data_IF_251750452496
#
_entry.id   IF_251750452496
#
_cell.length_a   1.000
_cell.length_b   1.000
_cell.length_c   1.000
_cell.angle_alpha   90.00
_cell.angle_beta   90.00
_cell.angle_gamma   90.00
#
_symmetry.space_group_name_H-M   'P 1'
#
loop_
_entity.id
_entity.type
_entity.pdbx_description
1 polymer ?
#
# COMPACT_ATOMS: atom_id res chain seq x y z
N UNK A 1 11.95 -4.18 -15.89
CA UNK A 1 13.46 -4.66 -16.31
C UNK A 1 14.08 -3.95 -16.79
N UNK A 2 15.71 -3.17 -16.38
CA UNK A 2 15.94 -1.65 -17.09
C UNK A 2 17.26 -2.33 -18.48
N UNK A 3 17.48 -1.54 -19.37
CA UNK A 3 17.96 -1.93 -20.98
C UNK A 3 19.77 -1.55 -20.36
N UNK A 4 21.01 -2.35 -20.65
CA UNK A 4 22.04 -1.94 -20.38
C UNK A 4 22.27 -1.92 -21.81
N UNK A 5 23.49 -1.42 -22.48
CA UNK A 5 23.93 -1.49 -23.39
C UNK A 5 25.52 -1.71 -23.24
N UNK A 6 25.94 -2.71 -23.60
CA UNK A 6 27.56 -2.58 -22.96
C UNK A 6 28.38 -2.55 -24.35
N UNK A 7 29.72 -2.39 -24.52
CA UNK A 7 30.63 -2.39 -25.07
C UNK A 7 31.69 -3.39 -24.72
N UNK A 8 32.25 -4.43 -25.43
CA UNK A 8 33.38 -5.01 -24.73
C UNK A 8 34.02 -5.53 -26.18
N UNK A 9 35.38 -5.37 -25.52
CA UNK A 9 36.64 -5.61 -26.90
C UNK A 9 37.01 -7.36 -26.38
N UNK A 10 37.36 -7.28 -27.64
CA UNK A 10 37.85 -8.77 -27.90
C UNK A 10 39.24 -8.96 -28.15
N UNK A 11 39.93 -10.19 -27.49
CA UNK A 11 41.47 -10.65 -27.59
C UNK A 11 42.07 -10.21 -29.07
N UNK A 12 41.48 -9.77 -29.82
CA UNK A 12 41.70 -9.47 -31.16
C UNK A 12 41.60 -7.82 -31.35
N UNK A 13 41.18 -7.16 -30.54
CA UNK A 13 40.88 -5.72 -30.81
C UNK A 13 40.07 -4.88 -31.53
N UNK A 14 38.78 -5.98 -31.31
CA UNK A 14 37.32 -5.84 -32.52
C UNK A 14 36.27 -5.37 -30.79
N UNK A 15 35.93 -4.43 -31.43
CA UNK A 15 34.69 -4.15 -30.60
C UNK A 15 33.73 -4.18 -30.62
N UNK A 16 33.04 -4.62 -29.80
CA UNK A 16 31.85 -5.56 -29.48
C UNK A 16 30.61 -4.60 -28.80
N UNK A 17 29.39 -4.67 -29.78
CA UNK A 17 28.35 -3.70 -28.59
C UNK A 17 27.35 -4.48 -28.59
N UNK A 18 26.92 -4.93 -27.24
CA UNK A 18 25.49 -5.75 -27.30
C UNK A 18 24.45 -4.58 -25.80
N UNK A 19 23.42 -5.48 -26.01
CA UNK A 19 21.94 -5.44 -25.03
C UNK A 19 21.54 -6.63 -24.43
N UNK A 20 21.57 -5.99 -22.58
CA UNK A 20 21.45 -6.74 -21.83
C UNK A 20 20.82 -6.42 -21.06
N UNK A 21 19.38 -6.93 -20.51
CA UNK A 21 18.09 -6.81 -19.55
C UNK A 21 18.12 -7.02 -18.81
N UNK A 22 18.23 -6.64 -17.37
CA UNK A 22 18.72 -6.54 -16.09
C UNK A 22 17.71 -6.02 -14.95
N UNK A 23 17.47 -6.41 -13.79
CA UNK A 23 16.40 -5.84 -13.00
C UNK A 23 17.14 -4.62 -12.28
N UNK A 24 18.65 -4.43 -11.95
CA UNK A 24 19.59 -3.56 -11.65
C UNK A 24 20.74 -3.69 -12.03
N UNK A 25 21.48 -2.49 -12.04
CA UNK A 25 23.14 -2.71 -12.40
C UNK A 25 23.83 -3.38 -11.65
N UNK A 26 23.70 -3.92 -11.07
CA UNK A 26 24.72 -5.28 -9.92
C UNK A 26 24.40 -6.22 -10.84
N UNK A 27 23.11 -6.95 -11.04
CA UNK A 27 22.80 -7.63 -11.61
C UNK A 27 23.01 -7.60 -13.38
N UNK A 28 23.14 -6.56 -14.01
CA UNK A 28 23.74 -6.28 -15.41
C UNK A 28 25.12 -6.79 -15.06
N UNK A 29 25.94 -5.59 -14.52
CA UNK A 29 26.81 -6.06 -14.09
C UNK A 29 27.63 -7.68 -13.97
N UNK A 30 26.96 -8.21 -13.24
CA UNK A 30 27.08 -9.77 -12.74
C UNK A 30 27.03 -11.01 -14.23
N UNK A 31 26.07 -10.58 -14.90
CA UNK A 31 25.88 -11.14 -16.43
C UNK A 31 26.44 -11.02 -17.32
N UNK A 32 27.18 -9.72 -17.19
CA UNK A 32 27.88 -8.89 -18.33
C UNK A 32 29.56 -9.67 -17.60
N UNK A 33 30.10 -10.13 -16.35
CA UNK A 33 30.97 -10.73 -15.97
C UNK A 33 31.42 -11.64 -16.63
N UNK A 34 30.31 -12.86 -16.26
CA UNK A 34 29.70 -14.46 -16.84
C UNK A 34 30.17 -14.57 -18.35
N UNK A 35 29.48 -13.42 -18.93
CA UNK A 35 29.64 -13.20 -20.25
C UNK A 35 31.04 -13.08 -20.92
N UNK A 36 31.49 -12.09 -20.11
CA UNK A 36 32.98 -11.86 -20.51
C UNK A 36 34.02 -13.02 -20.12
N UNK A 37 33.87 -13.51 -19.39
CA UNK A 37 34.80 -14.72 -18.60
C UNK A 37 34.38 -15.83 -20.11
N UNK A 38 33.10 -16.07 -20.27
CA UNK A 38 32.49 -17.29 -21.46
C UNK A 38 32.89 -17.24 -22.63
N UNK A 39 33.47 -15.92 -22.65
CA UNK A 39 33.75 -15.14 -24.42
C UNK A 39 35.23 -14.76 -24.70
N UNK A 40 35.91 -14.72 -23.31
CA UNK A 40 37.00 -13.68 -23.18
C UNK A 40 36.83 -12.39 -23.22
N UNK A 41 36.20 -11.70 -23.08
CA UNK A 41 36.48 -10.37 -23.65
C UNK A 41 36.65 -9.74 -22.45
N UNK A 42 36.61 -8.13 -22.63
CA UNK A 42 36.87 -7.19 -21.71
C UNK A 42 35.75 -6.09 -21.93
N UNK A 43 35.19 -5.74 -20.84
CA UNK A 43 34.17 -4.96 -21.04
C UNK A 43 34.51 -3.41 -20.67
N UNK A 44 34.82 -2.75 -21.42
CA UNK A 44 34.94 -1.22 -21.34
C UNK A 44 33.92 -0.76 -20.66
N UNK A 45 32.47 -0.53 -21.05
CA UNK A 45 31.94 0.35 -20.71
C UNK A 45 30.41 -0.39 -20.60
N UNK A 46 29.30 -0.08 -19.26
CA UNK A 46 27.61 -0.28 -18.99
C UNK A 46 27.18 1.00 -19.14
N UNK A 47 26.48 1.36 -20.08
CA UNK A 47 25.57 2.62 -19.92
C UNK A 47 24.09 1.99 -20.07
N UNK A 48 23.23 2.53 -19.09
CA UNK A 48 21.90 2.73 -18.56
C UNK A 48 21.04 3.01 -19.79
N UNK A 49 20.43 2.86 -20.20
CA UNK A 49 18.88 3.65 -21.10
C UNK A 49 18.54 4.68 -19.91
N UNK A 50 18.55 6.19 -20.16
CA UNK A 50 18.05 7.54 -19.48
C UNK A 50 16.98 7.90 -19.84
N UNK A 51 16.31 8.60 -18.90
CA UNK A 51 15.09 9.27 -20.18
C UNK A 51 15.77 10.92 -20.00
N UNK A 52 15.75 11.40 -20.93
CA UNK A 52 16.01 12.68 -21.45
C UNK A 52 14.50 13.31 -22.12
N UNK A 53 14.53 14.87 -21.26
CA UNK A 53 13.86 15.72 -21.79
C UNK A 53 14.02 16.57 -23.00
N UNK A 54 13.72 16.26 -24.18
CA UNK A 54 14.00 17.50 -25.13
C UNK A 54 13.04 18.30 -25.68
N UNK A 55 13.48 19.45 -25.89
CA UNK A 55 12.98 20.53 -26.73
C UNK A 55 13.21 20.73 -27.92
N UNK A 56 12.26 20.46 -29.01
CA UNK A 56 13.16 20.84 -30.51
C UNK A 56 12.29 21.33 -31.49
N UNK A 57 13.01 21.99 -32.07
CA UNK A 57 11.99 23.31 -33.04
C UNK A 57 12.89 23.01 -34.38
N UNK A 58 12.11 22.97 -35.13
CA UNK A 58 12.10 22.96 -36.81
C UNK A 58 11.57 24.30 -37.24
N UNK A 59 12.07 24.89 -38.68
CA UNK A 59 12.02 26.14 -38.98
C UNK A 59 10.75 25.84 -39.14
N UNK A 60 9.57 26.81 -38.99
CA UNK A 60 8.36 26.69 -39.74
C UNK A 60 7.39 25.93 -38.74
N UNK A 61 8.28 25.36 -38.06
CA UNK A 61 6.69 24.27 -37.09
C UNK A 61 7.01 24.66 -35.23
N UNK A 62 5.78 24.56 -34.96
CA UNK A 62 5.68 24.40 -33.18
C UNK A 62 6.89 23.95 -32.23
N UNK A 63 7.00 24.03 -31.33
CA UNK A 63 7.77 23.75 -30.75
C UNK A 63 7.48 22.43 -30.10
N UNK A 64 8.12 21.07 -30.16
CA UNK A 64 7.62 19.52 -29.82
C UNK A 64 8.98 19.79 -28.51
N UNK A 65 7.95 19.20 -27.58
CA UNK A 65 8.39 18.88 -26.33
C UNK A 65 8.07 17.76 -25.80
N UNK A 66 8.92 16.30 -25.66
CA UNK A 66 8.47 15.48 -25.55
C UNK A 66 9.82 14.41 -24.33
N UNK A 67 9.82 13.35 -24.08
CA UNK A 67 10.72 12.46 -23.40
C UNK A 67 10.97 11.62 -24.51
N UNK A 68 11.61 10.66 -24.54
CA UNK A 68 12.49 9.47 -24.82
C UNK A 68 14.03 9.61 -24.14
N UNK A 69 13.64 7.91 -24.03
CA UNK A 69 15.02 7.25 -23.22
C UNK A 69 15.92 6.85 -24.74
N UNK A 70 16.93 7.05 -24.31
CA UNK A 70 18.34 6.99 -24.86
C UNK A 70 19.48 6.91 -23.89
N UNK A 71 20.62 6.09 -24.63
CA UNK A 71 21.54 5.64 -24.12
C UNK A 71 22.80 6.83 -23.73
N UNK A 72 22.48 8.24 -24.59
CA UNK A 72 23.33 8.76 -24.67
C UNK A 72 22.74 10.21 -25.05
N UNK A 73 23.02 11.61 -24.33
CA UNK A 73 22.61 12.55 -24.67
C UNK A 73 23.28 12.90 -26.14
N UNK A 74 23.94 12.98 -26.49
CA UNK A 74 24.75 12.89 -28.09
C UNK A 74 24.28 11.78 -28.73
N UNK A 75 23.38 11.00 -28.65
CA UNK A 75 23.06 9.80 -29.18
C UNK A 75 21.41 10.80 -29.83
N UNK A 76 20.56 11.29 -28.72
CA UNK A 76 19.65 12.05 -29.54
C UNK A 76 19.68 13.49 -30.23
N UNK A 77 20.75 13.82 -29.75
CA UNK A 77 21.22 15.21 -30.28
C UNK A 77 21.03 14.80 -32.12
N UNK A 78 22.28 13.90 -32.08
CA UNK A 78 22.34 13.28 -33.58
C UNK A 78 21.56 12.47 -34.38
N UNK A 79 20.26 12.20 -33.40
CA UNK A 79 19.09 11.55 -33.99
C UNK A 79 17.91 12.80 -34.24
N UNK A 80 18.27 14.06 -33.61
CA UNK A 80 17.00 15.04 -33.87
C UNK A 80 17.91 15.93 -35.14
N UNK A 81 18.98 15.98 -35.25
CA UNK A 81 19.83 16.89 -36.35
C UNK A 81 19.66 16.12 -37.26
N UNK A 82 19.35 15.00 -37.52
CA UNK A 82 19.31 13.96 -38.60
C UNK A 82 18.02 13.95 -39.18
N UNK A 83 17.03 14.56 -38.40
CA UNK A 83 15.27 14.71 -38.73
C UNK A 83 15.31 16.43 -39.00
N UNK A 84 16.55 17.16 -39.35
CA UNK A 84 16.38 18.19 -39.81
C UNK A 84 15.55 19.60 -38.32
N UNK A 85 15.91 19.18 -37.33
CA UNK A 85 15.81 20.18 -35.83
C UNK A 85 17.11 20.85 -35.39
N UNK A 86 16.97 22.31 -35.44
CA UNK A 86 18.16 23.18 -35.40
C UNK A 86 18.03 23.71 -33.58
N UNK A 87 16.97 23.99 -33.11
CA UNK A 87 17.57 24.43 -31.58
C UNK A 87 16.82 23.01 -30.76
N UNK A 88 18.16 21.90 -30.21
CA UNK A 88 17.74 21.00 -29.55
C UNK A 88 18.68 21.20 -28.47
N UNK A 89 17.48 21.14 -26.98
CA UNK A 89 17.92 21.02 -25.90
C UNK A 89 17.09 19.51 -25.42
N UNK A 90 18.60 19.14 -24.85
CA UNK A 90 17.98 17.87 -24.17
C UNK A 90 18.50 18.19 -22.94
N UNK A 91 17.92 17.58 -21.91
CA UNK A 91 18.63 17.46 -20.53
C UNK A 91 18.20 16.26 -19.54
N UNK A 92 19.39 15.72 -19.07
CA UNK A 92 19.12 14.46 -18.43
C UNK A 92 18.12 14.60 -16.95
N UNK A 93 16.87 14.10 -17.18
CA UNK A 93 15.86 13.75 -15.73
C UNK A 93 16.40 13.00 -14.75
N UNK A 94 17.10 13.60 -14.08
CA UNK A 94 17.53 13.07 -12.67
C UNK A 94 16.61 12.36 -11.78
N UNK A 95 15.97 13.25 -11.61
CA UNK A 95 14.65 12.49 -10.78
C UNK A 95 13.08 12.02 -11.48
N UNK A 96 13.15 10.54 -11.46
CA UNK A 96 11.59 9.89 -12.76
C UNK A 96 11.34 10.14 -11.36
N UNK A 97 10.25 10.44 -10.71
CA UNK A 97 9.25 10.40 -9.95
C UNK A 97 7.76 9.92 -10.81
N UNK A 98 7.71 8.79 -10.78
CA UNK A 98 6.90 7.60 -11.18
C UNK A 98 5.68 8.17 -9.85
N UNK A 99 4.85 8.91 -10.65
CA UNK A 99 3.68 9.47 -9.55
C UNK A 99 3.22 8.28 -9.15
N UNK A 100 2.73 8.28 -7.77
CA UNK A 100 2.49 6.69 -7.24
C UNK A 100 0.88 7.19 -7.55
N UNK A 101 0.24 5.84 -8.37
CA UNK A 101 -1.52 5.58 -8.58
C UNK A 101 -2.46 5.38 -7.39
N UNK A 102 -2.99 6.57 -7.45
CA UNK A 102 -4.20 6.23 -6.07
C UNK A 102 -4.70 4.74 -6.63
N UNK A 103 -4.81 3.98 -5.62
CA UNK A 103 -5.59 3.31 -5.37
C UNK A 103 -7.65 3.23 -6.09
N UNK A 104 -7.62 4.12 -5.42
CA UNK A 104 -9.39 4.65 -6.26
C UNK A 104 -9.03 4.61 -7.80
N UNK A 105 -7.91 5.48 -8.05
CA UNK A 105 -8.42 5.32 -9.82
C UNK A 105 -7.73 3.84 -10.13
N UNK A 106 -7.35 3.37 -9.87
CA UNK A 106 -7.28 1.57 -10.25
C UNK A 106 -8.51 0.95 -9.67
N UNK A 107 -9.05 1.41 -9.00
CA UNK A 107 -10.25 0.53 -8.82
C UNK A 107 -11.22 0.95 -9.85
N UNK A 108 -11.85 2.67 -9.65
CA UNK A 108 -12.26 3.13 -11.02
C UNK A 108 -11.91 2.51 -12.34
N UNK A 109 -10.83 2.27 -12.76
CA UNK A 109 -9.99 1.80 -14.24
C UNK A 109 -10.90 0.15 -14.00
N UNK A 110 -11.12 -0.64 -13.16
CA UNK A 110 -11.02 -2.04 -13.28
C UNK A 110 -12.64 -2.03 -13.28
N UNK A 111 -13.37 -1.15 -12.75
CA UNK A 111 -14.87 -1.16 -12.00
C UNK A 111 -15.18 -0.45 -14.21
N UNK A 112 -15.06 -0.09 -14.15
CA UNK A 112 -15.21 0.68 -16.05
C UNK A 112 -14.34 -0.17 -17.13
N UNK A 113 -13.54 -1.03 -16.94
CA UNK A 113 -13.16 -2.39 -17.46
C UNK A 113 -14.33 -2.85 -17.35
N UNK A 114 -14.96 -3.76 -16.36
CA UNK A 114 -15.92 -4.20 -16.01
C UNK A 114 -17.67 -4.42 -16.48
N UNK A 115 -17.19 -2.51 -16.92
CA UNK A 115 -18.71 -2.53 -17.54
C UNK A 115 -19.12 -2.45 -18.69
N UNK A 116 -17.63 -1.82 -19.39
CA UNK A 116 -17.19 -1.84 -21.01
C UNK A 116 -17.25 -3.37 -21.55
N UNK A 117 -16.87 -4.61 -20.81
CA UNK A 117 -17.27 -5.77 -21.01
C UNK A 117 -18.38 -6.65 -20.79
N UNK A 118 -19.24 -6.03 -19.78
CA UNK A 118 -20.27 -6.32 -20.33
C UNK A 118 -21.22 -6.03 -20.62
N UNK A 119 -20.78 -4.69 -21.68
CA UNK A 119 -21.45 -4.69 -22.56
C UNK A 119 -20.42 -5.23 -24.38
N UNK A 120 -20.03 -5.82 -23.78
CA UNK A 120 -19.43 -6.66 -25.15
C UNK A 120 -18.32 -5.90 -26.51
N UNK A 121 -17.86 -5.03 -25.66
CA UNK A 121 -16.69 -4.14 -25.97
C UNK A 121 -15.90 -5.02 -26.52
N UNK A 122 -15.00 -4.85 -27.33
CA UNK A 122 -13.54 -5.79 -27.25
C UNK A 122 -12.55 -5.00 -26.44
N UNK A 123 -12.10 -6.24 -26.10
CA UNK A 123 -11.11 -5.81 -24.86
C UNK A 123 -9.84 -4.65 -25.14
N UNK A 124 -9.39 -5.03 -25.87
CA UNK A 124 -8.33 -3.86 -26.63
C UNK A 124 -8.79 -2.41 -27.24
N UNK A 125 -10.55 -2.27 -27.35
CA UNK A 125 -10.71 -1.18 -27.53
C UNK A 125 -10.86 -0.27 -26.32
N UNK A 126 -11.59 -1.44 -25.17
CA UNK A 126 -11.39 -0.95 -23.79
C UNK A 126 -10.13 -0.55 -23.37
N UNK A 127 -8.86 -0.66 -23.59
CA UNK A 127 -7.76 -0.73 -23.39
C UNK A 127 -7.45 0.44 -23.52
N UNK A 128 -7.83 0.64 -25.03
CA UNK A 128 -7.32 1.90 -26.02
C UNK A 128 -8.16 3.28 -25.19
N UNK A 129 -9.54 3.18 -25.20
CA UNK A 129 -10.51 4.25 -24.86
C UNK A 129 -10.24 4.79 -23.77
N UNK A 130 -9.95 3.74 -22.79
CA UNK A 130 -9.45 4.12 -21.12
C UNK A 130 -7.99 5.00 -21.03
N UNK A 131 -6.78 4.30 -22.04
CA UNK A 131 -5.72 4.95 -21.80
C UNK A 131 -6.15 5.97 -22.09
N UNK A 132 -6.84 6.59 -23.12
CA UNK A 132 -7.49 8.12 -23.50
C UNK A 132 -7.75 8.86 -22.46
N UNK A 133 -8.78 8.59 -21.68
CA UNK A 133 -9.51 9.19 -20.63
C UNK A 133 -9.00 8.78 -19.52
N UNK A 134 -7.88 8.59 -19.28
CA UNK A 134 -7.12 8.23 -17.79
C UNK A 134 -6.07 9.52 -17.69
N UNK A 135 -6.70 10.37 -16.59
CA UNK A 135 -5.86 11.78 -16.13
C UNK A 135 -4.58 11.56 -15.81
N UNK A 136 -4.18 10.14 -14.90
CA UNK A 136 -3.24 10.06 -14.17
C UNK A 136 -2.35 9.76 -15.49
N UNK A 137 -0.73 10.44 -15.47
CA UNK A 137 0.05 10.12 -16.46
C UNK A 137 0.50 8.68 -16.50
N UNK A 138 0.93 7.92 -14.84
CA UNK A 138 1.73 6.78 -14.15
C UNK A 138 0.72 5.99 -14.48
N UNK A 139 -1.03 5.68 -14.79
CA UNK A 139 -1.77 5.02 -15.09
C UNK A 139 -1.86 4.67 -16.40
N UNK A 140 -1.79 5.64 -16.82
CA UNK A 140 -2.20 5.71 -18.58
C UNK A 140 -0.80 5.16 -19.30
N UNK A 141 0.18 5.35 -18.76
CA UNK A 141 1.34 5.12 -19.32
C UNK A 141 1.40 3.02 -19.13
N UNK A 142 0.45 2.80 -17.90
CA UNK A 142 0.77 1.43 -17.65
C UNK A 142 -0.35 0.61 -18.15
N UNK A 143 -1.14 1.16 -18.82
CA UNK A 143 -2.41 0.92 -19.48
C UNK A 143 -1.75 0.90 -20.81
N UNK A 144 -1.14 1.89 -21.38
CA UNK A 144 -0.78 1.10 -22.73
C UNK A 144 0.30 0.38 -22.95
N UNK A 145 1.42 0.36 -22.35
CA UNK A 145 2.15 -0.75 -21.96
C UNK A 145 1.35 -2.12 -21.89
N UNK A 146 0.66 -2.18 -21.36
CA UNK A 146 -0.21 -3.27 -20.78
C UNK A 146 -0.70 -3.75 -22.29
N UNK A 147 -1.87 -2.62 -22.96
CA UNK A 147 -2.27 -3.26 -23.96
C UNK A 147 -1.45 -2.98 -25.19
N UNK A 148 -0.08 -2.92 -25.20
CA UNK A 148 1.10 -3.02 -26.33
C UNK A 148 1.35 -4.74 -26.34
N UNK A 149 1.62 -5.20 -24.99
CA UNK A 149 2.36 -6.06 -24.37
C UNK A 149 1.51 -7.64 -25.15
N UNK A 150 0.37 -7.18 -25.19
CA UNK A 150 -1.16 -7.38 -25.32
C UNK A 150 -1.52 -8.09 -26.58
N UNK A 151 -1.33 -6.97 -26.98
CA UNK A 151 -1.05 -6.93 -28.59
C UNK A 151 -0.33 -7.70 -29.20
N UNK A 152 1.47 -8.05 -28.86
CA UNK A 152 2.54 -8.34 -28.70
C UNK A 152 2.54 -9.92 -28.75
N UNK A 153 1.11 -10.37 -28.30
CA UNK A 153 1.21 -12.03 -27.78
C UNK A 153 1.49 -12.60 -26.53
N UNK A 154 2.32 -11.68 -25.56
CA UNK A 154 2.83 -12.00 -24.30
C UNK A 154 1.29 -12.34 -23.35
N UNK A 155 2.04 -13.69 -23.19
CA UNK A 155 1.01 -13.96 -21.90
C UNK A 155 0.97 -13.03 -20.33
N UNK A 156 -0.42 -13.53 -20.71
CA UNK A 156 -1.51 -12.07 -19.77
C UNK A 156 -0.49 -11.81 -18.18
N UNK A 157 0.25 -12.79 -17.56
CA UNK A 157 0.77 -13.32 -16.82
C UNK A 157 1.98 -13.17 -16.49
N UNK A 158 2.73 -12.73 -17.80
CA UNK A 158 3.95 -12.27 -17.53
C UNK A 158 3.30 -10.75 -17.78
N UNK A 159 2.38 -9.91 -18.16
CA UNK A 159 2.09 -9.13 -18.75
C UNK A 159 1.46 -7.82 -16.84
N UNK A 160 1.09 -8.44 -16.15
CA UNK A 160 0.02 -8.01 -15.07
C UNK A 160 1.23 -8.46 -14.24
N UNK A 161 1.96 -9.32 -14.63
CA UNK A 161 2.83 -8.99 -13.26
C UNK A 161 3.92 -8.43 -13.27
N UNK A 162 4.36 -7.34 -14.08
CA UNK A 162 5.16 -6.53 -14.67
C UNK A 162 4.75 -5.36 -13.79
N UNK A 163 3.19 -5.17 -13.90
CA UNK A 163 2.63 -4.03 -12.98
C UNK A 163 2.06 -4.08 -11.37
N UNK A 164 2.31 -5.31 -10.84
CA UNK A 164 2.22 -5.64 -9.37
C UNK A 164 2.68 -4.40 -8.40
N UNK A 165 3.22 -3.16 -8.71
CA UNK A 165 3.69 -2.13 -8.09
C UNK A 165 1.77 -1.15 -8.22
N UNK A 166 2.03 -0.95 -9.46
CA UNK A 166 0.24 -0.33 -10.03
C UNK A 166 -0.38 -0.72 -9.31
N UNK A 167 -0.88 -2.27 -9.49
CA UNK A 167 -1.77 -2.77 -9.02
C UNK A 167 -2.36 -3.23 -8.00
N UNK A 168 -1.65 -3.94 -7.23
CA UNK A 168 -1.29 -4.88 -6.05
C UNK A 168 -1.41 -6.18 -6.84
N UNK A 169 -0.76 -6.88 -5.70
CA UNK A 169 -1.02 -8.13 -5.85
C UNK A 169 -1.67 -9.24 -6.88
N UNK A 170 -3.00 -9.24 -5.85
CA UNK A 170 -4.38 -9.71 -6.03
C UNK A 170 -5.08 -9.49 -7.53
N UNK A 171 -4.89 -7.45 -7.55
CA UNK A 171 -5.75 -7.11 -8.73
C UNK A 171 -5.07 -7.84 -9.89
N UNK A 172 -3.99 -7.90 -9.99
CA UNK A 172 -2.34 -8.29 -10.91
C UNK A 172 -2.86 -9.82 -11.41
N UNK A 173 -2.93 -10.03 -10.14
CA UNK A 173 -3.64 -11.86 -10.72
C UNK A 173 -4.42 -12.06 -11.35
N UNK A 174 -5.43 -11.52 -11.04
CA UNK A 174 -6.96 -11.51 -11.01
C UNK A 174 -7.24 -11.06 -12.90
N UNK A 175 -6.18 -10.02 -13.27
CA UNK A 175 -6.13 -9.73 -14.48
C UNK A 175 -5.60 -10.80 -15.08
N UNK A 176 -4.27 -11.64 -14.82
CA UNK A 176 -3.93 -12.02 -15.47
C UNK A 176 -4.52 -13.63 -15.63
N UNK A 177 -5.48 -13.88 -14.35
CA UNK A 177 -6.24 -14.67 -14.88
C UNK A 177 -7.52 -14.79 -15.85
N UNK A 178 -7.95 -13.62 -16.03
CA UNK A 178 -9.30 -13.00 -16.50
C UNK A 178 -8.68 -12.94 -18.32
N UNK A 179 -7.15 -12.63 -18.30
CA UNK A 179 -6.48 -13.03 -19.91
C UNK A 179 -6.82 -14.10 -20.65
N UNK A 180 -6.72 -14.98 -19.61
CA UNK A 180 -6.52 -16.70 -20.02
C UNK A 180 -7.83 -17.42 -20.00
N UNK A 181 -8.50 -16.96 -19.01
CA UNK A 181 -9.20 -18.09 -18.32
C UNK A 181 -10.82 -17.68 -19.51
N UNK A 182 -11.09 -17.15 -20.69
CA UNK A 182 -12.22 -16.75 -21.54
C UNK A 182 -13.35 -16.11 -20.99
N UNK A 183 -13.45 -15.80 -19.26
CA UNK A 183 -14.61 -15.37 -18.70
C UNK A 183 -13.97 -13.92 -18.01
N UNK A 184 -13.22 -12.89 -19.19
CA UNK A 184 -12.60 -11.87 -18.91
C UNK A 184 -13.73 -11.00 -17.61
N UNK A 185 -14.82 -10.97 -18.46
CA UNK A 185 -16.80 -10.29 -17.60
C UNK A 185 -16.73 -10.36 -16.40
N UNK A 186 -16.60 -11.41 -15.90
CA UNK A 186 -17.15 -12.25 -14.42
C UNK A 186 -15.46 -11.91 -13.40
N UNK A 187 -15.00 -12.17 -13.85
CA UNK A 187 -13.14 -11.78 -12.91
C UNK A 187 -12.73 -10.54 -12.90
N UNK A 188 -13.34 -9.58 -13.24
CA UNK A 188 -12.76 -8.10 -13.76
C UNK A 188 -14.39 -7.22 -13.06
N UNK A 189 -15.13 -8.33 -12.76
CA UNK A 189 -16.51 -7.73 -12.20
C UNK A 189 -16.29 -8.43 -10.53
N UNK A 190 -15.63 -9.29 -10.34
CA UNK A 190 -15.28 -9.97 -8.96
C UNK A 190 -13.78 -9.06 -8.46
N UNK A 191 -13.27 -8.35 -9.63
CA UNK A 191 -12.64 -7.81 -8.92
C UNK A 191 -12.37 -6.62 -8.53
N UNK A 192 -13.29 -5.96 -9.25
CA UNK A 192 -13.79 -5.05 -9.07
C UNK A 192 -14.77 -4.38 -7.58
N UNK A 193 -15.49 -5.74 -7.50
CA UNK A 193 -16.17 -5.42 -6.23
C UNK A 193 -15.51 -5.93 -5.11
N UNK A 194 -14.46 -6.16 -5.23
CA UNK A 194 -13.68 -6.87 -4.20
C UNK A 194 -12.60 -5.16 -3.91
N UNK A 195 -12.22 -4.66 -4.69
CA UNK A 195 -11.80 -3.54 -4.56
C UNK A 195 -12.42 -2.27 -3.92
N UNK A 196 -13.65 -2.16 -4.66
CA UNK A 196 -14.57 -1.15 -4.20
C UNK A 196 -15.20 -1.34 -2.61
N UNK A 197 -15.28 -2.50 -2.40
CA UNK A 197 -15.36 -3.10 -1.11
C UNK A 197 -14.23 -2.69 0.19
N UNK A 198 -13.27 -3.26 -0.52
CA UNK A 198 -11.71 -3.10 -0.04
C UNK A 198 -11.70 -1.39 0.18
N UNK A 199 -11.94 -0.59 -0.48
CA UNK A 199 -11.78 1.15 -0.06
C UNK A 199 -12.67 1.87 0.03
N UNK A 200 -13.89 1.12 0.33
CA UNK A 200 -14.77 1.25 1.38
C UNK A 200 -14.47 1.04 2.64
N UNK A 201 -14.04 -0.20 2.54
CA UNK A 201 -13.44 -0.39 4.10
C UNK A 201 -12.14 0.28 4.85
N UNK A 202 -11.49 0.49 4.51
CA UNK A 202 -10.50 1.73 4.60
C UNK A 202 -10.67 3.05 4.54
N UNK A 203 -11.97 3.55 4.01
CA UNK A 203 -12.58 4.89 4.05
C UNK A 203 -12.92 4.94 5.40
N UNK A 204 -14.32 3.68 5.57
CA UNK A 204 -15.01 3.74 7.06
C UNK A 204 -13.59 4.23 8.34
N UNK A 205 -12.52 3.02 8.17
CA UNK A 205 -11.26 2.50 9.15
C UNK A 205 -10.92 3.98 8.91
N UNK A 206 -10.43 4.78 7.94
CA UNK A 206 -9.95 6.04 8.34
C UNK A 206 -10.72 7.32 8.83
N UNK A 207 -12.01 7.53 8.26
CA UNK A 207 -13.15 8.40 9.23
C UNK A 207 -13.44 7.89 10.32
N UNK A 208 -13.56 6.46 10.68
CA UNK A 208 -13.80 5.92 12.01
C UNK A 208 -12.72 6.36 12.70
N UNK A 209 -10.85 6.55 12.87
CA UNK A 209 -10.03 6.68 13.25
C UNK A 209 -9.60 8.10 12.87
N UNK A 210 -9.92 8.87 12.34
CA UNK A 210 -9.47 10.43 12.40
C UNK A 210 -9.88 11.30 13.21
N UNK A 211 -11.69 11.05 13.14
CA UNK A 211 -12.81 11.94 13.96
C UNK A 211 -11.79 11.76 15.22
N UNK A 212 -11.55 10.69 16.24
CA UNK A 212 -11.08 10.90 17.71
C UNK A 212 -9.94 11.25 17.88
N UNK A 213 -8.88 10.89 16.65
CA UNK A 213 -7.43 11.74 16.80
C UNK A 213 -7.30 13.24 16.68
N UNK A 214 -8.42 13.45 16.00
CA UNK A 214 -8.83 15.26 15.48
C UNK A 214 -9.25 15.88 16.47
N UNK A 215 -10.40 15.17 17.34
CA UNK A 215 -11.03 15.56 18.41
C UNK A 215 -10.09 15.86 19.66
N UNK A 216 -9.39 14.79 19.91
CA UNK A 216 -8.15 14.97 20.54
C UNK A 216 -7.30 15.91 20.53
N UNK A 217 -6.44 16.06 19.68
CA UNK A 217 -5.66 16.66 19.39
C UNK A 217 -6.10 18.52 19.28
N UNK A 218 -7.48 18.99 18.92
CA UNK A 218 -8.33 19.75 19.41
C UNK A 218 -7.98 20.15 20.66
N UNK A 219 -8.66 19.20 21.78
CA UNK A 219 -8.79 19.10 23.11
C UNK A 219 -7.76 19.67 24.03
N UNK A 220 -6.60 18.32 23.30
CA UNK A 220 -5.49 18.98 23.82
C UNK A 220 -4.82 20.31 23.63
N UNK A 221 -4.88 20.75 22.12
CA UNK A 221 -4.58 22.18 22.26
C UNK A 221 -5.34 23.10 22.84
N UNK A 222 -6.45 22.59 23.55
CA UNK A 222 -7.55 23.51 23.83
C UNK A 222 -6.84 23.59 25.67
N UNK A 223 -6.33 22.83 25.63
CA UNK A 223 -6.08 22.59 27.54
C UNK A 223 -4.40 23.20 27.41
N UNK A 224 -3.50 22.89 26.66
CA UNK A 224 -2.63 23.58 26.59
C UNK A 224 -2.64 25.29 26.63
N UNK A 225 -3.22 25.38 25.77
CA UNK A 225 -3.22 26.81 25.59
C UNK A 225 -4.44 27.43 26.95
N UNK A 226 -5.13 26.90 27.91
CA UNK A 226 -5.72 27.04 28.78
C UNK A 226 -4.57 27.21 30.07
N UNK A 227 -3.91 25.97 29.91
CA UNK A 227 -2.95 26.05 30.94
C UNK A 227 -1.78 26.83 30.85
N UNK A 228 -1.46 27.10 29.78
CA UNK A 228 -0.04 28.38 29.28
C UNK A 228 -0.33 29.67 29.42
N UNK A 229 -1.55 30.08 29.32
CA UNK A 229 -1.90 31.16 29.10
C UNK A 229 -2.86 31.90 29.74
N UNK A 230 -4.20 31.17 29.83
CA UNK A 230 -5.24 31.21 30.49
C UNK A 230 -4.73 30.87 32.43
N UNK A 231 -4.42 29.97 32.68
CA UNK A 231 -4.08 29.81 34.13
C UNK A 231 -2.98 30.71 34.49
N UNK A 232 -2.17 31.56 34.01
CA UNK A 232 -0.86 32.44 34.79
C UNK A 232 -1.55 33.54 35.31
N UNK A 233 -2.71 34.35 34.28
CA UNK A 233 -3.54 35.42 34.21
C UNK A 233 -4.58 35.55 35.32
N UNK A 234 -5.25 34.13 36.16
CA UNK A 234 -5.60 34.34 36.92
C UNK A 234 -5.02 34.18 38.01
N UNK A 235 -4.26 33.30 38.05
CA UNK A 235 -2.98 33.40 39.32
C UNK A 235 -2.36 34.84 39.62
N UNK A 236 -1.82 35.60 38.38
CA UNK A 236 -1.47 36.74 38.84
C UNK A 236 -2.93 38.22 39.33
N UNK A 237 -3.93 37.96 39.10
CA UNK A 237 -5.14 38.19 40.16
C UNK A 237 -4.86 37.71 41.45
N UNK A 238 -4.98 37.04 41.95
CA UNK A 238 -4.84 35.65 43.35
C UNK A 238 -3.51 36.84 43.92
N UNK A 239 -2.48 36.81 43.60
CA UNK A 239 -1.87 37.43 43.89
C UNK A 239 -1.69 38.90 44.57
N UNK A 240 -2.80 39.43 43.42
CA UNK A 240 -2.81 40.97 43.77
C UNK A 240 -3.69 41.41 45.12
N UNK A 241 -4.75 40.14 45.36
CA UNK A 241 -5.32 39.92 46.45
C UNK A 241 -4.82 39.75 47.77
N UNK A 242 -3.20 39.41 47.72
CA UNK A 242 -2.42 39.58 49.06
C UNK A 242 -2.85 37.79 49.60
N UNK A 243 -3.71 36.81 48.73
CA UNK A 243 -4.00 35.91 49.40
C UNK A 243 -2.82 34.26 49.03
N UNK A 244 -2.32 33.54 49.81
CA UNK A 244 -1.50 32.30 49.41
C UNK A 244 -2.80 31.71 48.43
N UNK A 245 -1.88 31.13 47.41
CA UNK A 245 -2.68 30.47 46.65
C UNK A 245 -2.93 28.82 47.14
N UNK A 246 -4.25 28.74 46.59
CA UNK A 246 -4.66 27.44 47.05
C UNK A 246 -3.81 26.16 46.88
N UNK A 247 -3.19 24.94 47.59
CA UNK A 247 -2.36 23.68 47.39
C UNK A 247 -2.63 23.45 45.69
N UNK A 248 -3.68 23.21 45.12
CA UNK A 248 -4.06 23.17 43.86
C UNK A 248 -3.81 23.82 42.64
N UNK A 249 -3.85 24.71 43.08
CA UNK A 249 -3.47 26.17 41.94
C UNK A 249 -2.31 25.97 42.21
N UNK A 250 -1.60 26.13 43.46
CA UNK A 250 -0.02 26.53 43.20
C UNK A 250 0.69 24.93 42.56
N UNK A 251 0.07 23.80 42.96
CA UNK A 251 0.68 22.71 42.24
C UNK A 251 0.28 22.18 40.52
N UNK A 252 -0.80 22.93 39.90
CA UNK A 252 -0.89 23.66 38.58
C UNK A 252 -0.09 24.29 38.10
N UNK A 253 -0.01 25.52 39.13
CA UNK A 253 1.01 26.28 38.41
C UNK A 253 2.18 26.01 38.15
N UNK A 254 2.98 24.98 39.26
CA UNK A 254 4.13 24.90 39.16
C UNK A 254 4.44 23.72 37.77
N UNK A 255 3.57 23.26 37.86
CA UNK A 255 3.26 22.13 36.31
C UNK A 255 3.54 23.33 35.02
N UNK A 256 2.47 24.44 35.07
CA UNK A 256 2.43 25.60 33.80
C UNK A 256 4.02 25.73 33.89
N UNK A 257 4.49 26.67 34.84
CA UNK A 257 6.03 26.98 34.44
C UNK A 257 6.96 26.19 33.66
N UNK A 258 6.80 24.55 34.54
CA UNK A 258 7.56 23.39 34.33
C UNK A 258 7.59 23.17 32.09
N UNK A 259 6.06 23.51 32.36
CA UNK A 259 5.55 22.88 30.52
C UNK A 259 6.28 23.73 29.99
N UNK A 260 6.16 25.25 30.14
CA UNK A 260 6.22 26.53 29.54
C UNK A 260 7.85 26.62 29.21
N UNK A 261 8.60 25.83 30.24
CA UNK A 261 10.02 26.23 30.42
C UNK A 261 10.85 25.09 29.25
N UNK A 262 10.07 23.76 29.68
CA UNK A 262 10.66 22.92 29.10
C UNK A 262 9.71 22.41 27.63
N UNK A 263 8.24 22.88 26.90
CA UNK A 263 7.51 22.80 25.86
C UNK A 263 8.40 22.50 24.95
N UNK A 264 9.67 22.89 24.26
CA UNK A 264 10.42 21.77 23.15
C UNK A 264 10.81 20.86 23.52
N UNK A 265 11.50 20.04 24.85
CA UNK A 265 12.43 19.33 25.58
C UNK A 265 11.03 17.89 25.15
N UNK A 266 9.97 18.64 25.73
CA UNK A 266 8.83 17.56 25.57
C UNK A 266 8.19 17.12 24.21
N UNK A 267 7.98 18.26 23.49
CA UNK A 267 8.20 18.24 22.59
C UNK A 267 8.70 16.93 21.90
N UNK A 268 10.00 17.14 21.94
CA UNK A 268 11.30 16.05 20.94
C UNK A 268 10.80 14.99 21.95
N UNK A 269 11.01 14.81 23.30
CA UNK A 269 10.81 13.58 23.98
C UNK A 269 9.36 12.94 23.24
N UNK A 270 7.97 13.81 22.65
CA UNK A 270 7.23 12.62 22.26
C UNK A 270 7.45 12.10 20.91
N UNK A 271 8.02 13.62 20.23
CA UNK A 271 8.26 13.13 18.56
C UNK A 271 9.61 11.69 18.04
N UNK A 272 10.00 11.68 18.78
CA UNK A 272 11.85 11.10 18.51
C UNK A 272 11.21 9.57 18.58
N UNK A 273 10.61 9.14 20.12
CA UNK A 273 10.21 7.57 20.37
C UNK A 273 9.04 7.52 19.37
N UNK A 274 7.94 8.03 18.87
CA UNK A 274 7.02 8.13 18.08
C UNK A 274 7.07 7.42 16.72
N UNK A 275 8.17 8.72 16.48
CA UNK A 275 8.78 8.91 15.33
C UNK A 275 9.75 7.68 14.74
N UNK A 276 10.38 7.27 15.64
CA UNK A 276 11.10 6.03 15.84
C UNK A 276 10.59 4.49 15.77
N UNK A 277 9.10 5.02 16.52
CA UNK A 277 8.70 3.86 16.27
C UNK A 277 8.05 3.76 15.13
N UNK A 278 7.09 4.40 14.43
CA UNK A 278 6.45 5.01 13.25
C UNK A 278 7.42 4.31 12.06
N UNK A 279 8.80 4.65 12.03
CA UNK A 279 9.81 4.34 11.38
C UNK A 279 9.88 2.51 11.40
N UNK A 280 10.01 2.40 12.61
CA UNK A 280 10.11 0.75 13.13
C UNK A 280 9.39 -0.17 12.08
N UNK A 281 7.90 0.38 12.41
CA UNK A 281 6.60 -0.10 12.53
C UNK A 281 6.17 -0.49 10.58
N UNK A 282 7.22 0.39 9.83
CA UNK A 282 7.69 -0.01 8.03
C UNK A 282 8.56 -0.47 7.90
N UNK A 283 9.19 -1.30 8.82
CA UNK A 283 10.30 -2.17 8.08
C UNK A 283 9.45 -3.48 8.43
N UNK A 284 10.03 -4.46 7.48
CA UNK A 284 9.30 -6.46 7.37
C UNK A 284 8.96 -6.66 9.07
N UNK A 285 10.17 -6.16 9.61
CA UNK A 285 10.26 -7.15 10.80
C UNK A 285 9.21 -6.36 11.57
N UNK A 286 9.19 -5.43 11.72
CA UNK A 286 8.35 -4.33 12.71
C UNK A 286 6.57 -4.69 12.21
N UNK A 287 6.56 -4.93 10.82
CA UNK A 287 5.24 -4.84 10.50
C UNK A 287 4.87 -6.76 10.76
N UNK A 288 5.58 -7.84 10.93
CA UNK A 288 5.45 -8.81 11.43
C UNK A 288 5.09 -8.83 13.16
N UNK A 289 5.88 -8.21 13.47
CA UNK A 289 5.67 -8.04 15.33
C UNK A 289 4.41 -7.15 15.55
N UNK A 290 4.02 -5.72 14.75
CA UNK A 290 2.97 -5.19 14.91
C UNK A 290 1.77 -6.24 14.41
N UNK A 291 1.48 -6.79 13.39
CA UNK A 291 0.58 -7.90 13.18
C UNK A 291 0.67 -8.44 13.71
N UNK A 292 1.29 -9.55 14.40
CA UNK A 292 1.16 -10.68 15.77
C UNK A 292 1.03 -10.21 16.86
N UNK A 293 1.04 -8.87 17.06
CA UNK A 293 0.90 -8.58 18.47
C UNK A 293 -0.97 -7.71 18.60
N UNK A 294 -1.22 -6.86 17.42
CA UNK A 294 -2.49 -6.34 16.78
C UNK A 294 -3.73 -7.23 16.93
N UNK A 295 -3.74 -8.90 16.64
CA UNK A 295 -4.41 -9.55 16.50
C UNK A 295 -4.65 -10.27 18.12
N UNK A 296 -3.93 -10.10 19.26
CA UNK A 296 -4.68 -10.13 20.22
C UNK A 296 -5.02 -8.78 21.57
N UNK A 297 -4.69 -8.01 21.18
CA UNK A 297 -5.20 -6.31 21.11
C UNK A 297 -6.72 -6.86 21.62
N UNK A 298 -7.59 -6.64 22.47
CA UNK A 298 -9.29 -6.67 23.26
C UNK A 298 -9.66 -5.73 21.90
N UNK A 299 -11.14 -6.15 21.72
CA UNK A 299 -11.56 -5.22 21.14
C UNK A 299 -10.81 -4.84 19.28
N UNK A 300 -9.94 -4.31 18.79
CA UNK A 300 -9.69 -4.21 17.96
C UNK A 300 -8.83 -5.47 16.84
N UNK A 301 -8.11 -5.97 17.82
CA UNK A 301 -7.49 -7.22 17.33
C UNK A 301 -8.12 -8.47 17.31
N UNK A 302 -9.64 -9.08 17.54
CA UNK A 302 -10.22 -9.59 16.78
C UNK A 302 -11.26 -9.45 15.63
N UNK A 303 -11.10 -8.08 15.45
CA UNK A 303 -11.76 -7.17 14.16
C UNK A 303 -10.78 -7.31 13.05
N UNK A 304 -9.53 -7.11 13.36
CA UNK A 304 -8.87 -7.24 12.30
C UNK A 304 -8.91 -8.67 11.61
N UNK A 305 -8.06 -9.42 12.91
CA UNK A 305 -8.17 -11.21 12.75
C UNK A 305 -9.21 -11.23 11.80
N UNK A 306 -10.33 -11.03 12.07
CA UNK A 306 -11.44 -11.55 11.17
C UNK A 306 -11.37 -11.29 9.77
N UNK A 307 -11.26 -9.93 9.81
CA UNK A 307 -10.97 -9.27 8.67
C UNK A 307 -9.90 -9.60 7.77
N UNK A 308 -9.33 -9.87 8.53
CA UNK A 308 -7.94 -11.15 7.04
C UNK A 308 -8.21 -11.97 6.92
N UNK A 309 -9.32 -13.01 7.77
CA UNK A 309 -10.04 -14.09 7.47
C UNK A 309 -10.84 -14.13 5.99
N UNK A 310 -11.78 -12.68 6.57
CA UNK A 310 -12.54 -12.70 5.51
C UNK A 310 -12.49 -12.35 4.60
N UNK A 311 -11.31 -11.29 4.06
CA UNK A 311 -10.79 -11.25 2.76
C UNK A 311 -9.97 -12.22 2.24
N UNK A 312 -9.17 -13.40 2.95
CA UNK A 312 -8.83 -14.33 2.39
C UNK A 312 -9.89 -15.42 1.98
N UNK A 313 -10.64 -15.40 2.39
CA UNK A 313 -11.95 -16.83 2.25
C UNK A 313 -12.65 -16.03 1.15
N UNK A 314 -12.78 -14.65 0.78
CA UNK A 314 -13.41 -14.39 -0.78
C UNK A 314 -12.60 -14.24 -1.68
N UNK A 315 -11.27 -13.73 -1.40
CA UNK A 315 -10.27 -14.17 -2.65
C UNK A 315 -10.13 -15.85 -2.83
N UNK A 316 -9.83 -16.52 -1.62
CA UNK A 316 -9.95 -17.95 -2.19
C UNK A 316 -11.52 -18.21 -2.76
N UNK A 317 -12.67 -17.92 -2.47
CA UNK A 317 -13.76 -17.80 -3.16
C UNK A 317 -14.03 -17.84 -4.78
N UNK A 318 -13.25 -16.23 -4.82
CA UNK A 318 -13.21 -16.11 -6.37
C UNK A 318 -12.25 -16.65 -7.00
N UNK A 319 -11.29 -17.38 -6.89
CA UNK A 319 -9.84 -17.65 -7.64
C UNK A 319 -10.36 -19.39 -7.72
N UNK A 320 -10.87 -20.03 -6.75
CA UNK A 320 -11.40 -21.34 -6.31
C UNK A 320 -12.21 -21.90 -7.71
N UNK A 321 -11.62 -23.52 -8.58
CA UNK A 321 -12.35 -23.24 -9.45
C UNK A 321 -13.41 -24.60 -9.17
N UNK A 322 -12.67 -25.50 -8.06
CA UNK A 322 -13.21 -26.43 -7.68
C UNK A 322 -12.96 -27.77 -8.50
N UNK A 323 -11.30 -27.60 -8.64
CA UNK A 323 -10.73 -28.66 -9.31
C UNK A 323 -9.21 -28.57 -9.06
N UNK A 324 -8.54 -29.67 -7.99
CA UNK A 324 -7.01 -29.71 -7.46
C UNK A 324 -7.22 -28.86 -6.38
N UNK A 325 -5.97 -29.40 -5.33
CA UNK A 325 -5.43 -28.00 -4.45
C UNK A 325 -4.61 -26.39 -5.35
N UNK A 326 -5.44 -26.00 -5.26
CA UNK A 326 -4.44 -24.97 -5.80
C UNK A 326 -4.04 -24.19 -4.78
N UNK A 327 -2.69 -25.08 -4.54
CA UNK A 327 -1.87 -24.10 -3.38
C UNK A 327 -1.82 -22.24 -4.02
N UNK A 328 -1.84 -21.99 -5.55
CA UNK A 328 -1.41 -20.78 -6.16
C UNK A 328 -2.33 -19.98 -5.74
N UNK A 329 -3.71 -20.28 -4.92
CA UNK A 329 -5.15 -19.61 -5.38
C UNK A 329 -4.63 -19.31 -3.63
N UNK A 330 -4.08 -20.46 -2.76
CA UNK A 330 -4.20 -19.96 -1.16
C UNK A 330 -3.34 -19.19 -1.28
N UNK A 331 -1.94 -18.93 -1.95
CA UNK A 331 -0.70 -17.79 -1.99
C UNK A 331 -1.54 -16.99 -1.82
N UNK A 332 -2.10 -16.38 -3.51
CA UNK A 332 -2.71 -15.30 -3.40
C UNK A 332 -3.64 -14.82 -2.37
N UNK A 333 -4.54 -16.01 -1.44
CA UNK A 333 -5.33 -15.26 -0.90
C UNK A 333 -4.82 -14.62 0.45
N UNK A 334 -3.69 -15.67 0.74
CA UNK A 334 -2.73 -15.43 2.05
C UNK A 334 -1.49 -14.12 1.66
N UNK A 335 -1.47 -13.67 0.56
CA UNK A 335 -1.30 -11.93 0.12
C UNK A 335 -1.97 -11.06 0.58
N UNK A 336 -3.37 -11.57 -0.05
CA UNK A 336 -4.69 -10.46 0.55
C UNK A 336 -4.76 -10.51 1.39
N UNK A 337 -4.36 -11.23 2.41
CA UNK A 337 -5.14 -11.15 3.52
C UNK A 337 -4.89 -9.49 4.77
N UNK A 338 -3.95 -8.81 3.97
CA UNK A 338 -3.58 -8.17 5.04
C UNK A 338 -2.39 -8.17 6.37
N UNK A 339 -2.47 -8.97 6.82
CA UNK A 339 -1.78 -9.29 7.57
C UNK A 339 -0.75 -10.46 7.42
N UNK A 340 0.58 -9.49 7.58
CA UNK A 340 1.84 -10.31 7.14
C UNK A 340 2.37 -11.65 8.42
N UNK A 341 1.69 -11.66 9.57
CA UNK A 341 1.77 -12.85 9.89
C UNK A 341 1.24 -13.90 9.74
N UNK A 342 -0.19 -13.72 9.36
CA UNK A 342 -1.05 -14.63 8.60
C UNK A 342 -0.63 -15.33 7.51
N UNK A 343 -0.27 -13.99 6.57
CA UNK A 343 0.46 -14.33 5.48
C UNK A 343 1.56 -15.20 5.34
N UNK A 344 2.28 -15.20 6.60
CA UNK A 344 3.42 -15.98 6.56
C UNK A 344 3.40 -17.30 7.08
N UNK A 345 2.15 -17.35 8.12
CA UNK A 345 2.20 -18.67 8.43
C UNK A 345 1.55 -19.54 7.63
N UNK A 346 0.37 -19.09 6.46
CA UNK A 346 0.20 -19.69 5.30
C UNK A 346 1.28 -20.21 4.55
N UNK A 347 1.84 -19.63 4.63
CA UNK A 347 3.17 -19.84 2.93
C UNK A 347 4.26 -20.60 3.53
N UNK A 348 4.61 -20.11 5.10
CA UNK A 348 5.52 -21.12 5.37
C UNK A 348 5.43 -22.05 6.17
N UNK A 349 3.84 -22.64 6.53
CA UNK A 349 3.67 -23.82 7.42
C UNK A 349 2.18 -24.44 6.34
N UNK A 350 1.28 -24.49 6.01
CA UNK A 350 0.16 -24.55 5.48
C UNK A 350 0.73 -25.13 4.17
N UNK A 351 1.22 -24.31 3.06
CA UNK A 351 1.79 -24.90 2.23
C UNK A 351 2.90 -25.55 1.56
N UNK A 352 3.99 -25.63 2.66
CA UNK A 352 4.43 -26.89 2.88
C UNK A 352 4.08 -27.99 3.28
N UNK A 353 3.01 -27.84 3.84
CA UNK A 353 2.62 -29.23 4.84
C UNK A 353 1.38 -30.05 3.64
N UNK A 354 0.62 -29.15 2.44
CA UNK A 354 0.44 -29.62 1.67
C UNK A 354 1.09 -30.53 0.43
N UNK A 355 1.90 -29.33 0.34
CA UNK A 355 2.78 -29.91 -1.22
C UNK A 355 4.09 -30.51 -0.13
N UNK A 356 4.70 -30.71 0.93
CA UNK A 356 5.35 -32.06 1.13
C UNK A 356 4.96 -33.04 2.11
N UNK A 357 4.13 -32.98 2.87
CA UNK A 357 3.71 -33.99 3.76
C UNK A 357 1.95 -34.77 3.15
N UNK A 358 1.30 -34.37 1.93
CA UNK A 358 -0.13 -34.01 0.98
C UNK A 358 -1.49 -33.85 2.31
N UNK A 359 -0.91 -33.30 3.30
CA UNK A 359 -2.43 -33.27 4.23
C UNK A 359 -3.03 -32.41 3.66
N UNK A 360 -4.10 -32.77 3.73
CA UNK A 360 -5.75 -31.73 3.48
C UNK A 360 -5.61 -30.44 3.62
N UNK A 361 -6.39 -29.89 2.72
CA UNK A 361 -6.63 -28.21 3.53
C UNK A 361 -7.12 -27.84 5.06
N UNK A 362 -8.05 -28.64 5.41
CA UNK A 362 -8.38 -28.65 6.62
C UNK A 362 -7.07 -28.44 7.49
N UNK A 363 -6.37 -29.55 7.39
CA UNK A 363 -5.53 -30.01 8.47
C UNK A 363 -4.29 -29.14 8.28
N UNK A 364 -3.87 -28.54 6.95
CA UNK A 364 -2.69 -27.22 6.70
C UNK A 364 -3.60 -26.18 7.41
N UNK A 365 -4.66 -25.20 7.22
CA UNK A 365 -5.03 -24.60 7.89
C UNK A 365 -5.03 -24.39 9.41
N UNK A 366 -5.38 -25.74 9.68
CA UNK A 366 -5.36 -25.25 11.22
C UNK A 366 -3.77 -25.96 11.84
N UNK A 367 -2.81 -26.51 11.03
CA UNK A 367 -1.27 -26.49 11.41
C UNK A 367 -1.06 -24.95 11.84
N UNK A 368 -1.61 -23.97 10.90
CA UNK A 368 -0.96 -22.64 10.65
C UNK A 368 -1.17 -21.63 11.64
N UNK A 369 -2.30 -22.34 12.46
CA UNK A 369 -2.79 -21.79 14.25
C UNK A 369 -3.33 -19.95 13.55
N UNK A 370 -3.70 -19.66 12.42
CA UNK A 370 -4.17 -18.40 12.16
C UNK A 370 -5.59 -18.18 11.77
N UNK A 371 -6.26 -19.14 11.75
CA UNK A 371 -7.72 -19.22 11.59
C UNK A 371 -8.44 -19.72 12.85
N UNK A 372 -9.72 -19.09 12.99
CA UNK A 372 -10.47 -19.31 13.81
C UNK A 372 -11.21 -20.52 13.64
N UNK A 373 -11.96 -21.07 15.04
CA UNK A 373 -12.41 -22.46 15.16
C UNK A 373 -13.16 -22.40 13.96
N UNK A 374 -14.50 -21.39 14.20
CA UNK A 374 -15.72 -20.99 13.24
C UNK A 374 -14.91 -21.30 11.92
N UNK A 375 -13.93 -20.96 11.26
CA UNK A 375 -13.34 -20.74 9.55
C UNK A 375 -12.80 -22.31 9.79
N UNK A 376 -11.82 -22.79 10.53
CA UNK A 376 -11.43 -24.36 10.38
C UNK A 376 -13.09 -25.07 10.31
N UNK A 377 -14.04 -24.66 10.98
CA UNK A 377 -15.07 -25.78 11.06
C UNK A 377 -15.76 -25.50 9.98
N UNK A 378 -15.91 -24.09 8.88
CA UNK A 378 -16.69 -24.55 7.60
C UNK A 378 -15.80 -24.98 6.75
N UNK A 379 -14.54 -24.59 6.73
CA UNK A 379 -13.47 -25.55 5.35
C UNK A 379 -14.00 -27.01 5.74
N UNK A 380 -13.57 -27.55 6.86
CA UNK A 380 -14.16 -28.85 7.60
C UNK A 380 -15.41 -29.66 6.50
N UNK A 381 -16.32 -28.55 6.85
CA UNK A 381 -17.45 -28.93 6.73
C UNK A 381 -17.78 -28.92 4.67
N UNK A 382 -16.97 -27.53 4.62
CA UNK A 382 -16.67 -27.72 2.74
C UNK A 382 -15.65 -28.80 2.23
N UNK A 383 -15.00 -29.02 2.41
CA UNK A 383 -14.38 -30.30 2.34
C UNK A 383 -15.14 -31.66 2.43
N UNK A 384 -15.92 -31.71 3.17
CA UNK A 384 -16.29 -33.29 3.18
C UNK A 384 -17.39 -33.49 2.41
N UNK A 385 -17.93 -32.00 2.34
CA UNK A 385 -19.01 -31.88 1.21
C UNK A 385 -18.83 -31.76 -0.30
N UNK A 386 -17.26 -31.79 -0.80
CA UNK A 386 -16.90 -31.13 -2.05
C UNK A 386 -17.29 -29.39 -1.70
N UNK A 387 -17.87 -28.99 -1.35
CA UNK A 387 -18.77 -27.19 -1.44
C UNK A 387 -17.79 -26.40 -0.94
N UNK A 388 -16.38 -26.53 -1.14
CA UNK A 388 -15.00 -25.68 -0.41
C UNK A 388 -15.47 -24.29 -0.57
N UNK A 389 -15.79 -24.09 -2.00
CA UNK A 389 -15.95 -22.90 -2.65
C UNK A 389 -16.85 -22.35 -1.82
N UNK A 390 -18.55 -22.62 -2.31
CA UNK A 390 -19.43 -21.80 -1.36
C UNK A 390 -19.27 -22.06 -0.04
N UNK A 391 -18.42 -22.94 0.89
CA UNK A 391 -18.22 -22.41 2.16
C UNK A 391 -17.48 -21.78 2.47
N UNK A 392 -16.77 -21.12 1.56
CA UNK A 392 -15.33 -19.65 1.55
C UNK A 392 -16.48 -18.43 1.79
N UNK A 393 -17.20 -18.75 0.72
CA UNK A 393 -18.23 -17.78 0.53
C UNK A 393 -19.25 -17.52 1.65
N UNK A 394 -19.59 -18.22 2.03
CA UNK A 394 -20.58 -18.15 3.26
C UNK A 394 -20.17 -17.29 4.61
N UNK A 395 -18.59 -18.29 4.90
CA UNK A 395 -17.42 -17.32 5.90
C UNK A 395 -17.22 -16.19 5.41
N UNK A 396 -16.99 -15.90 4.13
CA UNK A 396 -16.16 -14.69 4.19
C UNK A 396 -18.07 -13.37 4.83
N UNK A 397 -18.85 -13.82 3.80
CA UNK A 397 -20.06 -12.98 4.24
C UNK A 397 -20.69 -13.08 5.46
N UNK A 398 -20.57 -14.13 6.56
CA UNK A 398 -20.50 -13.75 8.02
C UNK A 398 -19.76 -13.30 8.55
N UNK A 399 -18.24 -13.24 8.39
CA UNK A 399 -16.74 -12.40 8.96
C UNK A 399 -17.45 -10.96 8.53
N UNK A 400 -17.92 -10.52 7.51
CA UNK A 400 -18.53 -9.63 6.64
C UNK A 400 -19.12 -8.47 7.91
N UNK A 401 -20.43 -9.07 8.34
CA UNK A 401 -21.23 -8.75 8.82
C UNK A 401 -21.11 -8.07 10.39
N UNK A 402 -20.40 -9.75 11.00
CA UNK A 402 -19.92 -9.68 12.09
C UNK A 402 -18.98 -8.26 12.15
N UNK A 403 -17.64 -8.66 11.29
CA UNK A 403 -16.87 -7.15 11.42
C UNK A 403 -17.40 -5.72 11.35
N UNK A 404 -18.25 -5.74 10.63
CA UNK A 404 -19.16 -4.65 10.21
C UNK A 404 -20.14 -4.11 11.71
N UNK A 405 -20.56 -5.15 12.18
CA UNK A 405 -21.25 -4.52 13.91
C UNK A 405 -20.21 -4.59 14.81
N UNK A 406 -18.71 -5.44 14.38
CA UNK A 406 -18.18 -4.98 15.77
C UNK A 406 -17.11 -3.87 15.67
N UNK A 407 -17.04 -3.57 14.25
CA UNK A 407 -16.40 -2.09 13.87
C UNK A 407 -17.25 -1.06 14.71
N UNK A 408 -18.62 -0.99 14.03
CA UNK A 408 -19.40 0.01 14.82
C UNK A 408 -19.01 -0.01 16.72
N UNK A 409 -19.00 -1.08 17.42
CA UNK A 409 -18.97 -0.71 18.48
C UNK A 409 -17.58 -0.78 18.69
N UNK A 410 -16.58 -0.66 18.14
CA UNK A 410 -15.00 -0.14 18.67
C UNK A 410 -15.07 1.05 18.24
N UNK A 411 -16.18 1.95 17.33
CA UNK A 411 -16.49 3.20 17.68
C UNK A 411 -16.83 3.45 18.63
N UNK A 412 -17.81 3.05 19.02
CA UNK A 412 -19.07 3.88 20.50
C UNK A 412 -17.78 3.79 21.25
N UNK A 413 -16.72 2.74 21.84
CA UNK A 413 -16.22 2.96 22.40
C UNK A 413 -14.79 3.37 22.15
N UNK A 414 -14.64 3.84 22.01
CA UNK A 414 -13.31 5.37 21.26
C UNK A 414 -13.91 6.18 21.56
N UNK A 415 -15.07 6.92 21.08
CA UNK A 415 -15.95 7.98 21.40
C UNK A 415 -16.34 8.24 22.76
N UNK A 416 -16.75 6.99 23.41
CA UNK A 416 -17.02 7.18 25.25
C UNK A 416 -15.56 6.89 25.60
N UNK A 417 -14.82 6.72 25.29
CA UNK A 417 -13.27 6.79 26.47
C UNK A 417 -12.85 8.75 25.97
N UNK A 418 -13.08 8.86 24.81
CA UNK A 418 -12.56 10.19 24.26
C UNK A 418 -13.62 11.57 25.39
N UNK A 419 -14.80 10.76 25.27
CA UNK A 419 -15.78 11.69 25.62
C UNK A 419 -15.64 11.62 27.84
N UNK A 420 -15.40 10.70 28.29
CA UNK A 420 -14.60 10.62 29.25
C UNK A 420 -13.66 10.82 29.90
N UNK A 421 -12.76 11.11 29.13
CA UNK A 421 -11.54 12.10 28.98
C UNK A 421 -11.61 13.47 28.80
N UNK A 422 -12.38 14.39 28.04
CA UNK A 422 -12.46 15.42 28.20
C UNK A 422 -13.65 15.95 29.74
N UNK A 423 -14.56 14.75 29.72
CA UNK A 423 -15.35 15.29 31.31
C UNK A 423 -14.42 15.17 32.27
N UNK A 424 -13.45 14.33 32.63
CA UNK A 424 -12.38 14.26 33.30
C UNK A 424 -11.71 15.85 33.26
N UNK A 425 -11.04 15.92 32.09
CA UNK A 425 -10.39 17.34 32.43
C UNK A 425 -11.53 18.62 32.90
N UNK A 426 -12.72 18.54 31.94
CA UNK A 426 -13.82 19.53 32.83
C UNK A 426 -14.30 19.75 34.07
N UNK A 427 -14.57 18.28 35.05
CA UNK A 427 -14.20 18.35 36.63
C UNK A 427 -12.82 18.78 37.02
N UNK A 428 -11.63 18.47 36.19
CA UNK A 428 -10.73 19.32 36.74
C UNK A 428 -10.49 20.85 37.09
N UNK A 429 -10.65 20.83 36.12
CA UNK A 429 -10.96 22.63 35.96
C UNK A 429 -11.63 22.99 36.81
N UNK A 430 -13.10 22.24 36.96
CA UNK A 430 -14.41 23.36 37.71
C UNK A 430 -13.97 23.21 39.22
N UNK A 431 -13.41 21.62 39.70
CA UNK A 431 -12.64 21.38 40.86
C UNK A 431 -11.62 22.43 41.21
N UNK A 432 -10.72 23.01 40.23
CA UNK A 432 -9.89 23.88 41.21
C UNK A 432 -10.60 25.45 40.81
N UNK A 433 -11.49 25.64 40.01
CA UNK A 433 -12.43 26.41 40.28
C UNK A 433 -12.73 27.08 41.71
N UNK A 434 -13.82 25.99 42.00
CA UNK A 434 -14.48 25.89 43.24
C UNK A 434 -13.55 26.22 44.47
N UNK A 435 -12.03 25.28 44.27
CA UNK A 435 -11.55 25.78 45.58
C UNK A 435 -11.15 27.44 45.41
N UNK A 436 -10.81 27.49 44.38
CA UNK A 436 -10.95 29.04 44.28
C UNK A 436 -11.34 30.28 45.01
N UNK A 437 -13.03 29.46 44.46
CA UNK A 437 -14.05 30.24 45.17
C UNK A 437 -14.14 30.54 46.32
N UNK A 438 -13.70 29.20 47.14
CA UNK A 438 -14.58 29.13 48.53
C UNK A 438 -13.53 29.56 49.39
N UNK A 439 -12.05 29.71 49.15
CA UNK A 439 -11.35 30.73 50.08
C UNK A 439 -11.05 31.96 49.46
#
# INVERSE_FOLDING_TARGET
>A
MEIFRYTAIGLKGNRIQGVIEAVNKKEAKKALDQLAEKRKVKIESIQQKATFIYTVKKTGQPTLNGEQKAFSKDELVQVFKRFGYEKIRVQKKWFDFKGKVPANEVTSWIRLCADLLKENLPYDEILTLLSEDTANKCLRETIKSISQDLKEGKEGTEVFAKHEDVFGKFPAFMLAVASTSGNMQTIYESTAKFMERDEAFKRNLRKTLVTPFITLGVILLVVVYYVMVIFPQTAGVFKKFGKTLPPMTAATMRFSDYLAAHWIVILLCIIIPVGSLVYFLKTPKGKYLKDKYIIKMPAIGELIHKTSIEIFARVFYSLYSGSGENVKVIQVASEACRNSYMERQIKEVAIPLMLGEGKGIVEAMEASNVFTRTAISRFRSGAESGALRNNALQLANYYETDTSYRMEKVINLVNFIVTMFIMGVMIGITVVSSETSVM
#
